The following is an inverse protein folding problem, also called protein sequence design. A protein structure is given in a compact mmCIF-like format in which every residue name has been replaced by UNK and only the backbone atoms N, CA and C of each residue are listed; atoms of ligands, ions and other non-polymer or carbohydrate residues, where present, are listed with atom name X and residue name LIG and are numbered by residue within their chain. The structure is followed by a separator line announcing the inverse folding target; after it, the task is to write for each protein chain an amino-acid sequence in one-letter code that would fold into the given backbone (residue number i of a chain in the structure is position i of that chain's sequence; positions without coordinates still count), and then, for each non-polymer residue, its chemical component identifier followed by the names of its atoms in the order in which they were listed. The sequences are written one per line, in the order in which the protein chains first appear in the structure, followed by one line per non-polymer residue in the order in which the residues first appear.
data_IF_709241036350
#
_entry.id   IF_709241036350
#
_cell.length_a   1.000
_cell.length_b   1.000
_cell.length_c   1.000
_cell.angle_alpha   90.00
_cell.angle_beta   90.00
_cell.angle_gamma   90.00
#
_symmetry.space_group_name_H-M   'P 1'
#
loop_
_entity.id
_entity.type
_entity.pdbx_description
1 polymer ?
#
# COMPACT_ATOMS: atom_id res chain seq x y z
N UNK A 1 7.18 4.13 20.46
CA UNK A 1 7.95 3.75 19.89
C UNK A 1 7.74 4.19 18.06
N UNK A 2 9.22 4.49 17.52
CA UNK A 2 8.86 5.78 16.12
C UNK A 2 8.80 4.49 14.94
N UNK A 3 6.96 4.37 14.33
CA UNK A 3 7.08 3.03 13.65
C UNK A 3 7.66 3.23 12.39
N UNK A 4 8.67 4.35 11.89
CA UNK A 4 9.30 4.51 10.68
C UNK A 4 10.50 3.47 10.27
N UNK A 5 10.95 3.17 11.44
CA UNK A 5 12.06 2.11 11.57
C UNK A 5 11.47 1.02 11.24
N UNK A 6 10.83 0.47 11.76
CA UNK A 6 9.79 -1.22 11.97
C UNK A 6 9.29 -1.34 9.79
N UNK A 7 8.91 -0.07 9.69
CA UNK A 7 8.23 -0.19 8.13
C UNK A 7 9.42 -0.41 7.23
N UNK A 8 10.46 0.87 7.56
CA UNK A 8 11.40 0.25 6.29
C UNK A 8 12.07 -1.25 6.62
N UNK A 9 12.31 -1.12 7.45
CA UNK A 9 12.86 -3.35 7.78
C UNK A 9 11.86 -3.95 7.43
N UNK A 10 10.41 -3.69 7.59
CA UNK A 10 9.70 -4.92 6.73
C UNK A 10 9.64 -5.08 5.56
N UNK A 11 9.32 -3.80 4.72
CA UNK A 11 9.80 -3.71 3.39
C UNK A 11 10.85 -3.47 2.45
N UNK A 12 12.05 -3.46 3.13
CA UNK A 12 13.45 -3.67 2.54
C UNK A 12 14.21 -2.26 1.38
N UNK A 13 13.14 -0.98 1.48
CA UNK A 13 13.36 -0.28 0.65
C UNK A 13 13.44 1.39 1.13
N UNK A 14 13.71 1.99 0.84
CA UNK A 14 14.05 3.73 0.93
C UNK A 14 13.29 4.73 0.51
N UNK A 15 12.42 4.01 -0.73
CA UNK A 15 11.60 4.88 -1.97
C UNK A 15 10.19 5.49 -0.73
N UNK A 16 10.44 6.67 -1.20
CA UNK A 16 9.49 7.09 -0.24
C UNK A 16 7.40 7.00 -0.18
N UNK A 17 7.59 6.83 -1.57
CA UNK A 17 6.43 6.70 -1.93
C UNK A 17 5.44 5.19 -1.36
N UNK A 18 6.52 4.51 -1.42
CA UNK A 18 6.55 2.78 -0.49
C UNK A 18 6.53 3.18 1.03
N UNK A 19 6.90 3.73 1.17
CA UNK A 19 6.86 4.09 3.26
C UNK A 19 5.81 4.76 3.39
N UNK A 20 5.45 6.01 2.40
CA UNK A 20 4.00 6.67 2.79
C UNK A 20 2.85 5.36 2.88
N UNK A 21 2.90 4.75 1.84
CA UNK A 21 1.75 4.12 1.82
C UNK A 21 1.95 3.05 2.31
N UNK A 22 2.85 2.18 3.03
CA UNK A 22 3.22 1.03 4.24
C UNK A 22 3.05 1.79 5.45
N UNK A 23 3.15 2.40 5.71
CA UNK A 23 2.61 2.95 7.36
C UNK A 23 1.43 2.93 7.93
N UNK A 24 0.69 3.03 6.86
CA UNK A 24 -1.30 2.69 7.16
C UNK A 24 -1.21 1.60 6.95
N UNK A 25 -1.03 0.80 5.98
CA UNK A 25 -1.10 -0.99 5.78
C UNK A 25 -0.23 -1.48 7.10
N UNK A 26 0.87 -1.13 7.75
CA UNK A 26 1.35 -1.24 8.47
C UNK A 26 0.79 -1.38 10.42
N UNK A 27 0.26 0.24 9.97
CA UNK A 27 -0.59 -0.02 11.59
C UNK A 27 -2.22 -0.32 11.42
N UNK A 28 -2.82 -0.16 10.22
CA UNK A 28 -4.02 -1.13 9.77
C UNK A 28 -4.26 -2.59 9.87
N UNK A 29 -3.28 -3.03 8.88
CA UNK A 29 -3.49 -4.11 8.16
C UNK A 29 -1.88 -4.87 8.81
N UNK A 30 -0.94 -3.63 9.21
CA UNK A 30 0.16 -4.55 9.84
C UNK A 30 -0.23 -4.81 11.53
N UNK A 31 -0.89 -6.26 11.79
CA UNK A 31 -0.90 -7.24 12.67
C UNK A 31 -1.31 -7.02 14.06
N UNK A 32 -1.87 -5.91 14.51
CA UNK A 32 -2.18 -5.53 15.72
C UNK A 32 -3.72 -5.47 15.45
N UNK A 33 -4.02 -4.66 15.04
CA UNK A 33 -5.48 -4.64 14.96
C UNK A 33 -6.80 -5.70 14.31
N UNK A 34 -6.70 -5.74 12.94
CA UNK A 34 -7.15 -7.10 12.29
C UNK A 34 -6.34 -8.72 12.85
N UNK A 35 -5.05 -8.62 12.99
CA UNK A 35 -4.58 -9.83 13.87
C UNK A 35 -5.30 -9.87 15.55
N UNK A 36 -5.90 -9.17 16.41
CA UNK A 36 -6.21 -9.26 17.52
C UNK A 36 -8.06 -9.11 17.31
N UNK A 37 -8.45 -9.06 16.03
CA UNK A 37 -10.00 -9.42 16.25
C UNK A 37 -9.63 -10.62 15.54
N UNK A 38 -8.93 -11.42 15.34
CA UNK A 38 -8.97 -13.19 15.17
C UNK A 38 -8.44 -13.33 13.96
N UNK A 39 -8.34 -12.36 12.87
CA UNK A 39 -9.06 -12.73 11.33
C UNK A 39 -7.39 -13.16 10.83
N UNK A 40 -7.12 -13.91 10.09
CA UNK A 40 -6.22 -14.47 9.76
C UNK A 40 -5.44 -13.70 8.25
N UNK A 41 -6.30 -13.73 7.48
CA UNK A 41 -6.52 -13.60 5.97
C UNK A 41 -7.76 -12.06 5.62
N UNK A 42 -7.22 -11.20 4.65
CA UNK A 42 -7.49 -10.04 4.01
C UNK A 42 -7.30 -9.97 2.63
N UNK A 43 -8.24 -9.60 1.57
CA UNK A 43 -7.73 -9.80 0.49
C UNK A 43 -7.72 -8.34 0.11
N UNK A 44 -7.10 -7.67 -0.49
CA UNK A 44 -6.74 -6.60 -1.17
C UNK A 44 -6.86 -6.21 -2.45
N UNK A 45 -7.34 -4.94 -2.84
CA UNK A 45 -7.22 -4.70 -4.53
C UNK A 45 -6.23 -3.80 -5.14
N UNK A 46 -5.19 -4.33 -4.97
CA UNK A 46 -3.87 -3.54 -5.51
C UNK A 46 -3.62 -4.54 -6.38
N UNK A 47 -3.40 -3.04 -7.29
CA UNK A 47 -3.21 -3.86 -8.72
C UNK A 47 -4.17 -3.50 -9.72
N UNK A 48 -5.32 -2.68 -9.34
CA UNK A 48 -6.75 -2.34 -9.81
C UNK A 48 -6.17 -1.09 -10.77
N UNK A 49 -5.42 -0.40 -9.98
CA UNK A 49 -5.34 1.07 -10.99
C UNK A 49 -4.52 0.53 -12.52
N UNK A 50 -3.31 0.12 -12.14
CA UNK A 50 -2.60 -0.42 -13.13
C UNK A 50 -3.49 -1.27 -14.84
N UNK A 51 -4.26 -2.05 -13.93
CA UNK A 51 -4.95 -2.44 -15.19
C UNK A 51 -6.31 -2.28 -15.43
N UNK A 52 -6.95 -0.94 -14.97
CA UNK A 52 -8.37 -0.06 -15.54
C UNK A 52 -7.57 0.94 -15.52
N UNK A 53 -6.41 1.30 -15.47
CA UNK A 53 -6.10 2.97 -15.46
C UNK A 53 -6.47 3.92 -14.82
N UNK A 54 -6.85 3.70 -13.24
CA UNK A 54 -7.14 4.08 -12.18
C UNK A 54 -6.45 5.32 -12.01
N UNK A 55 -5.22 5.65 -12.11
CA UNK A 55 -4.38 6.78 -12.02
C UNK A 55 -4.74 8.03 -12.39
N UNK A 56 -4.73 9.23 -11.89
CA UNK A 56 -5.04 10.08 -12.22
C UNK A 56 -4.23 10.39 -13.58
N UNK A 57 -3.28 10.27 -13.85
CA UNK A 57 -2.36 10.40 -14.85
C UNK A 57 -2.63 10.31 -16.20
N UNK A 58 -3.52 8.79 -16.35
CA UNK A 58 -4.34 8.31 -17.26
C UNK A 58 -5.52 9.22 -18.01
N UNK A 59 -5.92 9.98 -16.90
CA UNK A 59 -6.68 11.42 -17.70
C UNK A 59 -6.38 11.94 -18.95
N UNK A 60 -5.13 11.68 -18.81
CA UNK A 60 -4.08 12.71 -19.68
C UNK A 60 -3.47 11.91 -21.08
N UNK A 61 -3.96 10.56 -20.60
CA UNK A 61 -3.30 9.99 -21.98
C UNK A 61 -3.23 10.32 -23.37
N UNK A 62 -2.40 10.50 -24.09
CA UNK A 62 -3.09 10.63 -25.80
C UNK A 62 -3.91 9.62 -26.22
N UNK A 63 -5.07 9.47 -26.66
CA UNK A 63 -5.66 8.73 -27.34
C UNK A 63 -4.95 8.18 -28.78
N UNK A 64 -4.59 7.01 -29.35
CA UNK A 64 -4.06 6.79 -30.33
C UNK A 64 -4.57 7.48 -32.07
N UNK A 65 -3.94 7.83 -33.19
CA UNK A 65 -4.45 8.57 -34.08
C UNK A 65 -5.06 7.80 -34.88
#
# INVERSE_FOLDING_TARGET
MDVLKDVIYHIETHYIITIRASIPLYAFNGARKIKAMGVKMVLSGEGADEIFGGFLYFHKAPNTP
#
